data_IF_284220091901
#
_entry.id   IF_284220091901
#
_cell.length_a   1.000
_cell.length_b   1.000
_cell.length_c   1.000
_cell.angle_alpha   90.00
_cell.angle_beta   90.00
_cell.angle_gamma   90.00
#
_symmetry.space_group_name_H-M   'P 1'
#
loop_
_entity.id
_entity.type
_entity.pdbx_description
1 polymer ?
#
# COMPACT_ATOMS: atom_id res chain seq x y z
N UNK A 1 -35.71 20.31 5.77
CA UNK A 1 -35.99 18.88 6.85
C UNK A 1 -34.79 18.46 7.29
N UNK A 2 -33.90 18.40 8.37
CA UNK A 2 -32.90 17.94 8.49
C UNK A 2 -33.48 17.51 9.89
N UNK A 3 -33.82 16.58 10.90
CA UNK A 3 -34.69 16.30 11.98
C UNK A 3 -34.29 14.75 12.20
N UNK A 4 -33.10 14.28 12.88
CA UNK A 4 -32.87 13.36 13.94
C UNK A 4 -31.78 13.33 13.40
N UNK A 5 -30.53 13.65 14.37
CA UNK A 5 -29.32 13.26 14.54
C UNK A 5 -30.03 11.90 16.19
N UNK A 6 -29.64 10.27 15.63
CA UNK A 6 -30.36 9.47 16.41
C UNK A 6 -28.67 9.42 17.32
N UNK A 7 -27.98 9.71 17.34
CA UNK A 7 -26.47 9.73 17.71
C UNK A 7 -25.61 10.38 18.11
N UNK A 8 -25.67 11.83 19.10
CA UNK A 8 -24.20 12.99 18.82
C UNK A 8 -23.63 12.37 19.76
N UNK A 9 -22.22 12.04 19.33
CA UNK A 9 -21.09 11.95 19.86
C UNK A 9 -20.34 10.74 19.38
N UNK A 10 -19.76 10.35 20.45
CA UNK A 10 -18.61 9.16 20.43
C UNK A 10 -19.42 7.55 19.44
N UNK A 11 -20.69 7.77 19.69
CA UNK A 11 -21.30 6.70 18.93
C UNK A 11 -21.60 6.94 17.54
N UNK A 12 -21.72 7.94 17.39
CA UNK A 12 -21.18 8.41 15.48
C UNK A 12 -20.62 8.12 15.21
N UNK A 13 -19.47 8.69 15.75
CA UNK A 13 -17.82 8.21 15.46
C UNK A 13 -17.69 6.92 15.12
N UNK A 14 -17.51 5.82 16.15
CA UNK A 14 -17.76 4.41 16.28
C UNK A 14 -18.60 3.72 15.38
N UNK A 15 -19.83 4.39 14.61
CA UNK A 15 -20.79 3.69 13.54
C UNK A 15 -20.28 4.13 12.89
N UNK A 16 -19.65 5.22 12.09
CA UNK A 16 -18.65 5.64 11.32
C UNK A 16 -17.73 4.93 10.66
N UNK A 17 -16.90 4.85 12.08
CA UNK A 17 -15.45 3.53 11.93
C UNK A 17 -15.86 2.43 11.54
N UNK A 18 -17.44 1.58 12.11
CA UNK A 18 -17.49 0.05 11.87
C UNK A 18 -18.42 0.39 10.35
N UNK A 19 -18.87 1.47 9.87
CA UNK A 19 -19.41 1.59 8.62
C UNK A 19 -18.03 1.31 7.63
N UNK A 20 -17.18 2.21 7.83
CA UNK A 20 -16.11 2.50 7.23
C UNK A 20 -15.09 0.83 6.94
N UNK A 21 -15.16 0.53 7.66
CA UNK A 21 -14.42 -0.65 8.06
C UNK A 21 -15.07 -1.71 7.22
N UNK A 22 -16.90 -2.08 7.86
CA UNK A 22 -17.40 -2.61 7.10
C UNK A 22 -17.07 -2.53 4.79
N UNK A 23 -17.22 -1.34 4.75
CA UNK A 23 -16.98 -0.78 3.25
C UNK A 23 -16.03 -1.52 2.77
N UNK A 24 -14.47 -1.43 3.39
CA UNK A 24 -13.43 -1.69 3.33
C UNK A 24 -13.10 -3.30 3.39
N UNK A 25 -13.73 -4.11 3.92
CA UNK A 25 -14.14 -4.92 4.35
C UNK A 25 -14.37 -5.67 2.90
N UNK A 26 -16.10 -5.11 2.59
CA UNK A 26 -16.58 -5.43 0.97
C UNK A 26 -16.21 -5.33 0.39
N UNK A 27 -15.13 -4.02 0.09
CA UNK A 27 -14.24 -3.75 -1.10
C UNK A 27 -13.08 -4.62 -1.10
N UNK A 28 -12.52 -5.63 -0.14
CA UNK A 28 -11.33 -5.88 -0.21
C UNK A 28 -11.98 -7.98 -1.17
N UNK A 29 -13.20 -8.31 -0.61
CA UNK A 29 -13.91 -9.42 -0.89
C UNK A 29 -14.24 -9.09 -2.43
N UNK A 30 -13.99 -7.86 -2.76
CA UNK A 30 -14.45 -7.39 -4.25
C UNK A 30 -13.06 -7.15 -5.50
N UNK A 31 -11.84 -7.03 -4.40
CA UNK A 31 -10.63 -6.97 -4.56
C UNK A 31 -10.21 -9.07 -4.78
N UNK A 32 -10.49 -9.17 -5.91
CA UNK A 32 -10.25 -10.38 -6.30
C UNK A 32 -8.60 -10.90 -6.34
N UNK A 33 -8.31 -11.48 -5.36
CA UNK A 33 -6.97 -11.77 -5.91
C UNK A 33 -5.25 -11.21 -4.63
N UNK A 34 -6.24 -10.61 -3.87
CA UNK A 34 -5.10 -10.34 -2.71
C UNK A 34 -3.97 -11.60 -2.49
N UNK A 35 -3.03 -11.65 -2.22
CA UNK A 35 -1.59 -12.61 -2.03
C UNK A 35 -2.12 -13.22 -0.77
N UNK A 36 -2.19 -14.39 -0.58
CA UNK A 36 -2.24 -15.35 0.38
C UNK A 36 -0.72 -15.47 1.33
N UNK A 37 -0.48 -14.75 2.24
CA UNK A 37 0.61 -14.65 3.47
C UNK A 37 1.33 -15.95 2.97
N UNK A 38 2.81 -16.16 2.64
CA UNK A 38 3.64 -17.34 2.74
C UNK A 38 4.14 -16.77 4.57
N UNK A 39 4.52 -18.57 4.84
CA UNK A 39 5.41 -18.82 6.06
C UNK A 39 6.98 -19.04 5.28
N UNK A 40 7.62 -18.08 5.43
CA UNK A 40 8.59 -17.54 4.78
C UNK A 40 9.26 -16.60 5.96
N UNK A 41 10.78 -16.89 5.56
CA UNK A 41 12.08 -15.81 6.24
C UNK A 41 12.15 -14.68 5.31
N UNK A 42 11.86 -13.50 5.71
CA UNK A 42 12.43 -12.15 4.11
C UNK A 42 14.02 -12.47 4.45
N UNK A 43 14.69 -12.53 2.89
CA UNK A 43 15.84 -12.66 2.58
C UNK A 43 16.62 -10.81 2.86
N UNK A 44 17.47 -10.74 3.04
CA UNK A 44 18.25 -9.51 2.79
C UNK A 44 18.57 -9.55 1.12
N UNK A 45 18.45 -8.17 0.21
CA UNK A 45 18.70 -8.14 -0.74
C UNK A 45 19.82 -6.77 -1.49
N UNK A 46 20.57 -6.71 -1.86
CA UNK A 46 21.39 -6.14 -2.28
C UNK A 46 20.73 -5.31 -3.25
N UNK A 47 20.20 -3.75 -3.00
CA UNK A 47 19.63 -2.63 -3.62
C UNK A 47 20.49 -2.34 -5.39
N UNK A 48 21.87 -2.58 -5.23
CA UNK A 48 22.87 -2.51 -6.42
C UNK A 48 22.13 -3.44 -7.40
N UNK A 49 21.61 -4.85 -7.49
CA UNK A 49 21.36 -5.49 -8.18
C UNK A 49 19.85 -5.46 -8.62
N UNK A 50 19.01 -4.36 -7.82
CA UNK A 50 17.53 -4.06 -8.38
C UNK A 50 17.40 -2.79 -9.39
N UNK A 51 18.82 -2.22 -9.77
CA UNK A 51 18.45 -1.26 -10.71
C UNK A 51 17.98 -1.60 -12.34
N UNK A 52 17.57 -0.36 -12.74
CA UNK A 52 16.74 -0.62 -14.11
C UNK A 52 16.36 -1.66 -13.97
N UNK A 53 15.06 -2.16 -13.15
CA UNK A 53 14.49 -3.21 -13.23
C UNK A 53 13.27 -3.19 -14.22
N UNK A 54 12.74 -3.92 -14.61
CA UNK A 54 11.06 -3.95 -15.20
C UNK A 54 10.32 -4.92 -13.57
N UNK A 55 9.25 -4.19 -13.36
CA UNK A 55 8.64 -4.73 -12.11
C UNK A 55 7.45 -5.01 -12.80
N UNK A 56 6.79 -6.13 -11.97
CA UNK A 56 5.59 -6.30 -12.33
C UNK A 56 4.53 -6.61 -11.17
N UNK A 57 3.21 -6.26 -11.21
CA UNK A 57 2.34 -6.54 -10.77
C UNK A 57 1.01 -6.62 -11.29
N UNK A 58 -0.38 -6.83 -10.57
CA UNK A 58 -1.93 -6.81 -11.43
C UNK A 58 -2.23 -5.65 -10.98
N UNK A 59 -2.56 -5.48 -12.61
CA UNK A 59 -3.30 -4.06 -12.93
C UNK A 59 -4.41 -3.84 -12.17
N UNK A 60 -4.75 -2.73 -12.08
CA UNK A 60 -6.04 -1.98 -10.94
C UNK A 60 -5.48 -1.80 -9.90
N UNK A 61 -4.61 -1.32 -9.43
CA UNK A 61 -3.50 -1.13 -8.00
C UNK A 61 -4.56 -0.87 -6.88
N UNK A 62 -4.25 -1.69 -5.77
CA UNK A 62 -4.52 -1.25 -4.36
C UNK A 62 -4.22 -1.18 -3.79
N UNK A 63 -4.07 -0.31 -2.57
CA UNK A 63 -3.57 -0.02 -1.74
C UNK A 63 -1.77 -0.49 -1.89
N UNK A 64 -1.52 -1.84 -1.52
CA UNK A 64 -0.14 -1.95 -1.07
C UNK A 64 0.34 -2.05 -2.37
N UNK A 65 -0.22 -2.35 -3.84
CA UNK A 65 0.31 -2.23 -4.91
C UNK A 65 0.99 -1.01 -5.17
N UNK A 66 0.04 -0.07 -5.29
CA UNK A 66 0.40 1.38 -5.31
C UNK A 66 1.79 2.02 -4.27
N UNK A 67 1.72 1.91 -3.24
CA UNK A 67 2.72 1.86 -2.11
C UNK A 67 3.97 1.00 -2.47
N UNK A 68 3.69 0.17 -2.79
CA UNK A 68 5.21 -0.89 -3.43
C UNK A 68 5.65 -0.21 -4.65
N UNK A 69 5.07 0.32 -6.03
CA UNK A 69 5.46 1.03 -7.02
C UNK A 69 5.73 2.38 -6.39
N UNK A 70 5.58 3.11 -5.65
CA UNK A 70 6.03 4.20 -5.09
C UNK A 70 7.20 4.16 -4.38
N UNK A 71 7.78 3.25 -3.60
CA UNK A 71 8.53 2.77 -2.72
C UNK A 71 9.68 2.51 -3.52
N UNK A 72 9.69 1.21 -4.53
CA UNK A 72 10.92 0.80 -5.53
C UNK A 72 11.08 1.92 -6.25
N UNK A 73 9.92 3.06 -7.05
CA UNK A 73 10.87 3.86 -7.63
C UNK A 73 11.51 4.93 -6.74
N UNK A 74 11.27 5.25 -5.45
CA UNK A 74 11.96 5.97 -4.48
C UNK A 74 13.30 5.90 -4.42
N UNK A 75 13.19 4.76 -3.33
CA UNK A 75 14.30 4.36 -2.75
C UNK A 75 15.06 3.29 -3.63
N UNK A 76 14.24 1.74 -4.31
CA UNK A 76 15.11 0.67 -4.92
C UNK A 76 15.64 0.94 -5.66
N UNK A 77 14.83 1.53 -6.77
CA UNK A 77 15.16 1.20 -8.45
C UNK A 77 14.80 2.57 -9.14
N UNK A 78 15.48 3.48 -8.99
CA UNK A 78 14.68 5.29 -9.72
C UNK A 78 14.63 5.46 -11.15
N UNK A 79 14.98 4.25 -11.76
CA UNK A 79 14.56 4.00 -13.19
C UNK A 79 14.05 2.78 -13.50
N UNK A 80 12.82 2.51 -12.20
CA UNK A 80 12.37 1.17 -12.85
C UNK A 80 10.96 1.03 -13.85
N UNK A 81 11.30 0.45 -14.44
CA UNK A 81 9.51 0.73 -15.50
C UNK A 81 8.66 -0.65 -14.48
N UNK A 82 7.38 -0.50 -14.78
CA UNK A 82 6.50 -1.30 -14.41
C UNK A 82 5.72 -2.20 -15.62
N UNK A 83 4.81 -3.23 -14.99
CA UNK A 83 4.15 -4.06 -16.17
C UNK A 83 2.87 -4.33 -15.40
N UNK A 84 1.91 -3.60 -15.65
CA UNK A 84 0.28 -3.68 -15.33
C UNK A 84 -0.26 -5.09 -15.40
N UNK A 85 -0.02 -6.30 -15.01
CA UNK A 85 -0.64 -7.68 -15.80
C UNK A 85 -1.97 -7.52 -15.20
N UNK A 86 -2.81 -8.42 -16.40
CA UNK A 86 -4.06 -8.04 -16.13
C UNK A 86 -4.24 -10.13 -15.16
N UNK A 87 -3.02 -10.95 -15.68
CA UNK A 87 -3.05 -12.12 -14.78
C UNK A 87 -1.69 -12.68 -14.53
N UNK A 88 -1.77 -12.83 -13.06
CA UNK A 88 0.25 -13.23 -13.05
C UNK A 88 0.64 -14.17 -13.29
N UNK A 89 0.30 -14.74 -14.16
CA UNK A 89 0.65 -15.51 -15.50
C UNK A 89 1.41 -15.26 -16.67
N UNK A 90 0.74 -13.73 -17.03
CA UNK A 90 1.31 -13.32 -18.00
C UNK A 90 2.66 -12.30 -17.34
N UNK A 91 3.09 -12.77 -16.35
CA UNK A 91 4.88 -12.26 -15.55
C UNK A 91 5.78 -12.14 -16.38
N UNK A 92 6.27 -11.52 -17.24
CA UNK A 92 7.54 -11.58 -17.65
C UNK A 92 9.16 -12.37 -16.90
N UNK A 93 9.67 -13.28 -17.65
CA UNK A 93 10.48 -13.96 -16.95
C UNK A 93 11.41 -13.53 -16.51
N UNK A 94 11.91 -12.08 -17.14
CA UNK A 94 12.94 -11.11 -17.03
C UNK A 94 12.18 -10.16 -15.71
N UNK A 95 10.79 -9.89 -15.59
CA UNK A 95 10.07 -9.20 -14.62
C UNK A 95 10.13 -9.50 -13.07
N UNK A 96 10.98 -8.67 -12.34
CA UNK A 96 10.60 -8.72 -11.04
C UNK A 96 9.22 -8.91 -10.28
N UNK A 97 8.58 -9.53 -10.04
CA UNK A 97 6.91 -9.95 -9.22
C UNK A 97 6.93 -9.29 -8.13
N UNK A 98 5.96 -8.49 -7.71
CA UNK A 98 5.40 -7.77 -6.48
C UNK A 98 3.89 -8.16 -6.47
N UNK A 99 3.53 -8.52 -4.98
CA UNK A 99 2.34 -8.38 -4.47
C UNK A 99 1.07 -9.16 -5.12
N UNK A 100 1.45 -10.48 -5.79
CA UNK A 100 0.27 -11.42 -5.77
C UNK A 100 1.45 -12.90 -5.66
N UNK A 101 0.20 -14.22 -5.63
CA UNK A 101 0.61 -14.86 -5.25
C UNK A 101 2.40 -15.80 -6.25
N UNK A 102 3.02 -16.52 -5.32
CA UNK A 102 3.99 -16.44 -6.17
C UNK A 102 5.08 -15.60 -6.76
N UNK A 103 4.87 -14.29 -6.34
CA UNK A 103 5.58 -13.23 -6.53
C UNK A 103 6.76 -13.33 -5.75
N UNK A 104 7.96 -12.45 -6.45
CA UNK A 104 9.40 -12.54 -5.54
C UNK A 104 9.30 -11.83 -4.22
N UNK A 105 8.38 -10.91 -4.25
CA UNK A 105 8.11 -10.21 -3.08
C UNK A 105 6.12 -9.90 -2.62
N UNK A 106 6.13 -10.84 -1.79
CA UNK A 106 4.67 -11.11 -1.87
C UNK A 106 4.42 -10.97 -0.06
N UNK A 107 3.29 -11.09 0.68
CA UNK A 107 2.80 -11.35 1.85
C UNK A 107 3.89 -12.42 2.28
N UNK A 108 4.23 -11.71 3.41
CA UNK A 108 5.04 -13.35 4.33
C UNK A 108 4.64 -12.54 5.53
N UNK A 109 3.95 -13.88 6.26
CA UNK A 109 3.07 -13.84 7.49
C UNK A 109 2.85 -12.91 7.83
N UNK A 110 2.48 -11.53 8.73
CA UNK A 110 1.75 -10.84 9.14
C UNK A 110 2.46 -9.23 8.46
N UNK A 111 3.25 -9.65 7.77
CA UNK A 111 3.56 -8.64 6.52
C UNK A 111 2.97 -8.46 5.35
N UNK A 112 2.87 -7.25 4.55
CA UNK A 112 1.93 -7.01 3.37
C UNK A 112 3.31 -6.83 2.60
N UNK A 113 3.36 -6.74 1.29
CA UNK A 113 4.24 -6.49 0.04
C UNK A 113 5.15 -5.65 0.47
N UNK A 114 4.56 -4.36 0.56
CA UNK A 114 5.20 -3.03 1.31
C UNK A 114 6.22 -3.45 2.53
N UNK A 115 6.00 -4.32 3.43
CA UNK A 115 7.25 -3.85 4.44
C UNK A 115 8.24 -5.28 4.46
N UNK A 116 7.40 -6.36 3.62
CA UNK A 116 8.41 -7.46 2.60
C UNK A 116 9.80 -6.48 2.21
N UNK A 117 9.10 -5.71 1.08
CA UNK A 117 9.99 -4.56 0.60
C UNK A 117 11.14 -3.86 1.53
N UNK A 118 10.92 -3.22 2.40
CA UNK A 118 11.57 -2.78 3.52
C UNK A 118 12.54 -3.73 4.52
N UNK A 119 11.70 -4.82 4.74
CA UNK A 119 12.59 -5.74 5.58
C UNK A 119 13.59 -6.49 4.25
N UNK A 120 13.25 -6.42 3.23
CA UNK A 120 14.12 -7.30 2.00
C UNK A 120 15.20 -5.82 1.98
N UNK A 121 14.98 -4.97 1.54
CA UNK A 121 16.17 -4.03 1.13
C UNK A 121 17.28 -3.17 2.18
N UNK A 122 16.37 -3.75 3.54
CA UNK A 122 17.02 -2.66 5.06
C UNK A 122 16.63 -1.33 4.85
N UNK A 123 15.69 -0.97 4.78
CA UNK A 123 14.65 -0.03 4.82
C UNK A 123 14.21 0.38 6.06
N UNK A 124 13.64 -0.74 6.92
CA UNK A 124 12.99 -1.16 8.12
C UNK A 124 13.39 -0.59 9.28
N UNK A 125 14.80 0.53 9.45
CA UNK A 125 14.80 1.78 10.57
C UNK A 125 14.43 3.15 10.08
N UNK A 126 13.82 2.69 8.71
CA UNK A 126 13.37 4.88 8.91
C UNK A 126 12.04 4.87 9.12
N UNK A 127 11.85 5.79 10.08
CA UNK A 127 10.75 5.52 10.85
C UNK A 127 9.20 6.06 9.99
N UNK A 128 9.52 6.72 8.87
CA UNK A 128 8.23 7.87 8.09
C UNK A 128 7.94 6.35 6.77
N UNK A 129 8.56 5.72 6.71
CA UNK A 129 8.74 4.71 5.90
C UNK A 129 7.85 3.49 7.10
N UNK A 130 8.53 3.21 8.13
CA UNK A 130 8.05 2.23 9.25
C UNK A 130 6.15 2.69 9.09
N UNK A 131 6.33 3.92 9.44
CA UNK A 131 4.55 4.74 9.81
C UNK A 131 3.68 4.22 8.08
N UNK A 132 4.19 4.89 7.29
CA UNK A 132 3.71 4.40 6.13
C UNK A 132 3.49 2.92 5.61
N UNK A 133 4.45 2.37 6.12
CA UNK A 133 4.04 0.06 6.26
C UNK A 133 2.90 0.28 6.98
N UNK A 134 2.92 0.82 8.52
CA UNK A 134 1.41 0.52 9.21
C UNK A 134 -0.35 0.82 8.71
N UNK A 135 0.15 1.94 7.79
CA UNK A 135 -1.10 2.97 7.11
C UNK A 135 -1.07 1.72 5.99
N UNK A 136 -0.28 1.50 4.97
CA UNK A 136 -0.64 0.38 4.01
C UNK A 136 -1.45 -0.80 4.20
N UNK A 137 -0.75 -1.71 5.86
CA UNK A 137 -0.85 -2.70 6.17
C UNK A 137 -2.38 -2.41 6.72
N UNK A 138 -2.95 -1.36 7.71
CA UNK A 138 -4.29 -1.40 8.14
C UNK A 138 -5.00 -1.18 6.94
N UNK A 139 -5.04 -0.23 5.76
CA UNK A 139 -5.82 -0.19 4.51
C UNK A 139 -5.88 -1.74 3.74
N UNK A 140 -4.76 -2.74 3.86
CA UNK A 140 -4.47 -3.87 2.91
C UNK A 140 -5.46 -5.30 3.59
N UNK A 141 -4.81 -4.73 5.06
CA UNK A 141 -5.53 -6.66 5.50
C UNK A 141 -6.44 -6.20 6.29
N UNK A 142 -6.43 -4.59 7.27
CA UNK A 142 -7.32 -3.99 8.57
C UNK A 142 -6.48 -4.48 9.83
N UNK A 143 -5.30 -4.51 9.84
CA UNK A 143 -4.60 -4.71 11.28
C UNK A 143 -4.24 -3.36 11.70
N UNK A 144 -4.57 -3.04 12.69
CA UNK A 144 -4.22 -1.79 13.36
C UNK A 144 -5.15 -0.78 13.48
N UNK A 145 -4.77 0.53 13.65
CA UNK A 145 -5.27 1.55 13.31
C UNK A 145 -4.15 2.64 12.97
N UNK A 146 -4.52 3.36 12.49
CA UNK A 146 -3.91 4.43 11.37
C UNK A 146 -5.01 5.84 11.48
N UNK A 147 -4.61 6.87 11.68
CA UNK A 147 -5.43 8.68 11.78
C UNK A 147 -5.64 8.93 10.92
N UNK A 148 -4.72 8.66 9.72
CA UNK A 148 -4.41 9.17 8.38
C UNK A 148 -4.64 8.54 7.03
N UNK A 149 -5.35 7.43 7.49
CA UNK A 149 -5.54 5.69 6.76
C UNK A 149 -6.81 6.06 6.19
N UNK A 150 -7.92 6.71 6.73
CA UNK A 150 -9.37 6.92 6.24
C UNK A 150 -9.41 8.28 5.15
N UNK A 151 -8.29 9.52 5.24
CA UNK A 151 -8.25 10.60 4.32
C UNK A 151 -6.84 9.60 2.77
N UNK A 152 -6.30 9.14 3.32
CA UNK A 152 -5.85 8.40 2.26
C UNK A 152 -6.25 7.47 1.41
N UNK A 153 -7.37 6.40 1.91
CA UNK A 153 -8.16 5.48 1.16
C UNK A 153 -8.84 6.62 0.68
N UNK A 154 -9.67 7.63 0.87
CA UNK A 154 -10.58 7.97 0.14
C UNK A 154 -9.73 9.53 -1.16
N UNK A 155 -8.93 9.57 -1.02
CA UNK A 155 -7.60 9.69 -2.18
C UNK A 155 -7.40 9.11 -2.58
N UNK A 156 -6.92 7.45 -2.80
CA UNK A 156 -6.87 7.00 -3.57
C UNK A 156 -8.02 6.40 -4.47
N UNK A 157 -8.98 6.36 -3.81
CA UNK A 157 -10.39 5.84 -3.79
C UNK A 157 -10.83 6.95 -5.61
N UNK A 158 -10.49 8.56 -5.13
CA UNK A 158 -10.88 9.40 -5.84
C UNK A 158 -10.08 9.07 -6.92
N UNK A 159 -8.81 9.21 -7.00
CA UNK A 159 -7.48 9.02 -8.01
C UNK A 159 -8.12 7.92 -8.86
N UNK A 160 -8.55 6.70 -8.71
CA UNK A 160 -8.66 5.57 -9.19
C UNK A 160 -9.55 5.79 -10.36
N UNK A 161 -10.90 6.39 -9.86
CA UNK A 161 -12.16 6.85 -10.32
C UNK A 161 -11.37 8.16 -11.79
N UNK A 162 -10.48 8.72 -11.50
CA UNK A 162 -10.43 9.81 -12.42
C UNK A 162 -9.01 9.07 -13.55
N UNK A 163 -8.26 8.46 -12.98
CA UNK A 163 -6.73 7.98 -13.62
C UNK A 163 -7.61 7.11 -14.66
N UNK A 164 -7.02 7.64 -16.00
CA UNK A 164 -6.82 6.71 -17.32
C UNK A 164 -6.46 5.38 -17.13
N UNK A 165 -5.38 5.16 -16.13
CA UNK A 165 -4.72 4.41 -16.65
C UNK A 165 -3.98 3.75 -15.35
N UNK A 166 -3.19 3.07 -14.52
CA UNK A 166 -1.94 2.75 -13.73
C UNK A 166 -0.74 3.33 -13.69
N UNK A 167 -0.70 3.47 -14.73
CA UNK A 167 1.05 4.50 -14.32
C UNK A 167 0.22 6.14 -14.11
N UNK A 168 -1.02 6.35 -14.39
CA UNK A 168 -1.64 7.99 -14.52
C UNK A 168 -1.94 8.05 -12.74
N UNK A 169 -2.54 6.79 -12.09
CA UNK A 169 -3.11 6.91 -10.52
C UNK A 169 -1.22 6.83 -10.13
N UNK A 170 -0.96 5.78 -10.14
CA UNK A 170 0.67 5.83 -9.80
C UNK A 170 1.72 7.29 -9.29
N UNK A 171 1.42 8.06 -10.93
CA UNK A 171 2.18 9.24 -10.77
C UNK A 171 1.40 10.08 -9.88
N UNK A 172 -0.09 10.37 -9.59
CA UNK A 172 -1.02 11.26 -9.19
C UNK A 172 -0.82 10.87 -7.41
N UNK A 173 -0.81 9.77 -7.03
CA UNK A 173 -0.92 9.04 -6.05
C UNK A 173 0.67 9.25 -5.39
N UNK A 174 1.82 8.87 -5.89
CA UNK A 174 3.62 9.38 -5.45
C UNK A 174 3.23 10.67 -4.75
N UNK A 175 2.40 11.63 -5.18
CA UNK A 175 2.51 12.84 -4.62
C UNK A 175 2.09 13.12 -3.27
N UNK A 176 1.10 12.38 -2.77
CA UNK A 176 0.39 12.53 -1.43
C UNK A 176 1.39 11.27 -0.51
N UNK A 177 1.98 10.47 -0.96
CA UNK A 177 2.75 9.67 -0.58
C UNK A 177 3.98 10.30 -0.10
N UNK A 178 4.81 10.87 -1.06
CA UNK A 178 5.61 12.07 -0.86
C UNK A 178 5.33 12.54 0.59
N UNK A 179 4.18 13.46 0.52
CA UNK A 179 3.66 14.16 1.35
C UNK A 179 3.55 13.66 2.62
N UNK A 180 2.86 12.16 2.96
CA UNK A 180 2.28 11.46 3.99
C UNK A 180 4.26 11.02 4.22
N UNK A 181 5.05 10.43 3.53
CA UNK A 181 6.52 10.21 4.30
C UNK A 181 7.04 11.36 4.86
N UNK A 182 7.00 12.60 3.86
CA UNK A 182 7.70 13.80 4.71
C UNK A 182 7.02 14.00 6.18
N UNK A 183 5.75 14.23 6.29
CA UNK A 183 5.02 14.09 7.42
C UNK A 183 5.14 12.81 8.84
N UNK A 184 5.28 11.71 7.96
CA UNK A 184 5.54 10.54 9.09
C UNK A 184 7.10 10.77 9.78
N UNK A 185 7.85 11.18 8.58
CA UNK A 185 9.55 11.69 9.16
C UNK A 185 10.02 12.51 9.94
N UNK A 186 8.71 13.71 10.66
CA UNK A 186 9.17 14.23 11.08
C UNK A 186 8.55 14.59 12.93
N UNK A 187 7.77 13.36 13.10
CA UNK A 187 7.02 12.95 14.45
C UNK A 187 8.48 12.32 15.29
N UNK A 188 9.33 12.63 15.42
CA UNK A 188 10.40 12.06 16.20
C UNK A 188 10.21 12.42 17.79
N UNK A 189 8.72 11.94 18.22
CA UNK A 189 7.89 11.68 19.29
C UNK A 189 8.50 12.57 20.43
N UNK A 190 8.19 13.87 20.08
CA UNK A 190 8.40 15.23 21.36
C UNK A 190 6.61 15.60 21.12
N UNK A 191 5.95 15.47 21.79
CA UNK A 191 4.49 15.72 22.40
C UNK A 191 4.83 17.04 22.62
N UNK A 192 4.04 17.84 22.02
CA UNK A 192 3.85 19.60 22.16
C UNK A 192 2.91 19.28 23.52
#
# INVERSE_FOLDING_TARGET
MRTTDYFPGQASSQAEIAWTEFVSLSERSLSTGEPVPVEASIAKRDITKYRHRVWATRRRLWVDRVACAWLIRRFIDKEASFVWLASPQECPANALGFDYDGAEFTHVGKRVSFEVLLASFGLDSDTGLLRLGAMVRFLDVGDGFVPEASGFEAILDGARQRAADDDALLSEVSGVLDSLYAYFSKDDGVPA
#
